data_IF_586131084295
#
_entry.id   IF_586131084295
#
_cell.length_a   1.000
_cell.length_b   1.000
_cell.length_c   1.000
_cell.angle_alpha   90.00
_cell.angle_beta   90.00
_cell.angle_gamma   90.00
#
_symmetry.space_group_name_H-M   'P 1'
#
loop_
_entity.id
_entity.type
_entity.pdbx_description
1 polymer ?
#
# COMPACT_ATOMS: atom_id res chain seq x y z
N UNK A 1 41.23 -23.76 -23.28
CA UNK A 1 40.41 -25.23 -23.86
C UNK A 1 38.88 -24.48 -22.98
N UNK A 2 38.22 -23.82 -23.53
CA UNK A 2 37.13 -22.62 -22.93
C UNK A 2 36.14 -23.10 -23.43
N UNK A 3 35.12 -23.53 -22.31
CA UNK A 3 34.01 -24.76 -22.45
C UNK A 3 32.98 -22.65 -22.92
N UNK A 4 32.00 -22.84 -23.95
CA UNK A 4 31.17 -21.90 -24.20
C UNK A 4 29.93 -22.32 -23.22
N UNK A 5 29.13 -22.21 -22.29
CA UNK A 5 28.04 -21.92 -22.29
C UNK A 5 26.66 -21.88 -22.80
N UNK A 6 26.24 -22.34 -23.62
CA UNK A 6 25.39 -21.93 -24.57
C UNK A 6 23.94 -21.26 -23.39
N UNK A 7 23.73 -20.27 -23.51
CA UNK A 7 22.27 -19.83 -22.69
C UNK A 7 20.87 -20.51 -23.95
N UNK A 8 20.04 -21.65 -23.05
CA UNK A 8 19.13 -21.45 -23.61
C UNK A 8 17.96 -20.63 -23.48
N UNK A 9 16.94 -20.05 -24.43
CA UNK A 9 16.24 -19.10 -24.05
C UNK A 9 14.89 -19.89 -23.94
N UNK A 10 13.84 -19.89 -22.77
CA UNK A 10 13.27 -20.66 -22.36
C UNK A 10 12.23 -19.66 -23.19
N UNK A 11 11.36 -20.13 -24.13
CA UNK A 11 10.06 -19.53 -24.94
C UNK A 11 9.20 -19.26 -23.85
N UNK A 12 8.57 -17.76 -23.57
CA UNK A 12 7.57 -17.07 -22.73
C UNK A 12 6.30 -17.44 -23.62
N UNK A 13 6.17 -17.97 -24.89
CA UNK A 13 4.86 -17.59 -25.22
C UNK A 13 3.73 -19.07 -24.89
N UNK A 14 4.36 -20.06 -23.87
CA UNK A 14 3.59 -21.30 -23.48
C UNK A 14 2.77 -20.90 -22.34
N UNK A 15 2.97 -19.83 -21.42
CA UNK A 15 2.46 -19.50 -20.22
C UNK A 15 0.82 -18.70 -20.27
N UNK A 16 0.81 -18.37 -21.55
CA UNK A 16 -0.73 -17.18 -21.86
C UNK A 16 -1.89 -18.32 -22.47
N UNK A 17 -1.22 -19.38 -23.21
CA UNK A 17 -2.48 -20.27 -23.44
C UNK A 17 -3.16 -21.39 -22.46
N UNK A 18 -2.48 -21.64 -21.81
CA UNK A 18 -2.67 -22.72 -20.72
C UNK A 18 -3.59 -22.24 -19.93
N UNK A 19 -3.18 -20.78 -19.69
CA UNK A 19 -4.09 -20.01 -18.10
C UNK A 19 -5.61 -20.25 -19.06
N UNK A 20 -5.71 -19.67 -19.89
CA UNK A 20 -6.65 -19.37 -20.63
C UNK A 20 -8.00 -20.65 -21.13
N UNK A 21 -7.30 -21.92 -20.94
CA UNK A 21 -8.07 -23.59 -21.05
C UNK A 21 -8.24 -24.23 -19.73
N UNK A 22 -7.93 -23.92 -18.65
CA UNK A 22 -8.15 -23.96 -17.67
C UNK A 22 -9.34 -23.35 -16.63
N UNK A 23 -9.36 -22.58 -17.15
CA UNK A 23 -10.43 -21.47 -16.50
C UNK A 23 -12.24 -21.35 -17.05
N UNK A 24 -12.30 -22.99 -18.34
CA UNK A 24 -13.18 -23.26 -18.79
C UNK A 24 -14.29 -24.55 -17.75
N UNK A 25 -12.80 -24.78 -17.31
CA UNK A 25 -13.94 -26.26 -16.71
C UNK A 25 -14.46 -26.37 -15.37
N UNK A 26 -13.95 -24.89 -14.64
CA UNK A 26 -15.03 -24.65 -13.36
C UNK A 26 -16.29 -24.06 -13.75
N UNK A 27 -17.38 -24.37 -13.47
CA UNK A 27 -18.68 -23.94 -14.02
C UNK A 27 -18.71 -22.60 -13.55
N UNK A 28 -19.34 -22.01 -14.32
CA UNK A 28 -20.19 -20.67 -14.53
C UNK A 28 -20.58 -19.89 -13.36
N UNK A 29 -19.59 -19.23 -13.04
CA UNK A 29 -19.59 -17.59 -12.22
C UNK A 29 -19.15 -16.39 -13.45
N UNK A 30 -20.25 -16.19 -13.87
CA UNK A 30 -19.89 -15.12 -14.73
C UNK A 30 -20.16 -13.26 -13.96
N UNK A 31 -18.58 -13.63 -13.29
CA UNK A 31 -18.53 -12.15 -12.75
C UNK A 31 -18.64 -11.44 -14.11
N UNK A 32 -19.75 -10.63 -13.98
CA UNK A 32 -19.83 -9.10 -14.74
C UNK A 32 -19.29 -8.19 -14.26
N UNK A 33 -17.86 -7.97 -14.50
CA UNK A 33 -17.46 -6.61 -14.04
C UNK A 33 -18.13 -5.71 -14.69
N UNK A 34 -18.68 -4.92 -13.48
CA UNK A 34 -19.84 -3.56 -14.03
C UNK A 34 -18.51 -2.62 -14.80
N UNK A 35 -18.33 -1.98 -15.81
CA UNK A 35 -17.79 -1.08 -16.50
C UNK A 35 -17.61 -0.10 -16.13
N UNK A 36 -16.49 0.20 -16.26
CA UNK A 36 -16.44 1.88 -15.34
C UNK A 36 -16.83 2.70 -16.49
N UNK A 37 -18.11 3.43 -15.83
CA UNK A 37 -19.23 4.22 -15.69
C UNK A 37 -18.65 5.30 -15.59
N UNK A 38 -18.05 6.63 -16.26
CA UNK A 38 -17.27 7.73 -16.30
C UNK A 38 -18.04 8.52 -15.54
N UNK A 39 -18.78 8.73 -14.61
CA UNK A 39 -19.62 9.81 -14.38
C UNK A 39 -20.75 9.66 -12.73
N UNK A 40 -19.77 9.04 -11.91
CA UNK A 40 -20.07 9.34 -10.17
C UNK A 40 -18.98 10.50 -10.24
N UNK A 41 -19.39 11.57 -10.02
CA UNK A 41 -18.82 12.54 -9.09
C UNK A 41 -19.08 11.99 -7.53
N UNK A 42 -18.39 11.19 -7.07
CA UNK A 42 -18.53 10.47 -5.45
C UNK A 42 -18.12 11.23 -4.51
N UNK A 43 -19.44 11.46 -3.73
CA UNK A 43 -19.75 11.95 -3.03
C UNK A 43 -18.82 11.65 -2.32
N UNK A 44 -17.99 13.05 -1.01
CA UNK A 44 -17.03 12.36 -0.56
C UNK A 44 -17.68 12.23 0.94
N UNK A 45 -17.52 11.09 1.26
CA UNK A 45 -17.96 10.13 1.87
C UNK A 45 -17.11 10.25 3.37
N UNK A 46 -17.24 10.44 4.28
CA UNK A 46 -16.85 10.72 5.44
C UNK A 46 -16.24 9.79 6.00
N UNK A 47 -14.66 9.05 5.46
CA UNK A 47 -14.44 7.76 6.25
C UNK A 47 -13.66 7.82 8.04
N UNK A 48 -14.09 7.80 8.52
CA UNK A 48 -13.03 7.78 10.01
C UNK A 48 -12.70 6.04 10.39
N UNK A 49 -11.22 6.52 10.22
CA UNK A 49 -10.42 5.66 10.73
C UNK A 49 -11.37 5.27 12.55
N UNK A 50 -11.37 3.59 13.06
CA UNK A 50 -11.67 3.25 14.53
C UNK A 50 -10.61 3.45 15.06
N UNK A 51 -11.08 3.79 16.37
CA UNK A 51 -9.75 3.70 17.01
C UNK A 51 -8.43 2.60 16.96
N UNK A 52 -8.91 1.06 17.21
CA UNK A 52 -8.11 0.32 16.61
C UNK A 52 -7.01 0.46 15.38
N UNK A 53 -8.04 0.97 14.51
CA UNK A 53 -7.12 0.87 13.19
C UNK A 53 -5.96 2.53 13.38
N UNK A 54 -6.39 3.19 14.15
CA UNK A 54 -5.90 4.55 14.41
C UNK A 54 -4.35 3.99 15.36
N UNK A 55 -4.62 3.51 16.32
CA UNK A 55 -3.91 2.81 17.38
C UNK A 55 -2.89 2.21 16.55
N UNK A 56 -3.13 0.79 15.54
CA UNK A 56 -2.41 0.35 15.13
C UNK A 56 -1.63 1.01 14.29
N UNK A 57 -1.87 1.63 13.57
CA UNK A 57 -1.30 2.33 12.33
C UNK A 57 -0.32 3.35 12.99
N UNK A 58 -0.58 4.37 14.33
CA UNK A 58 0.62 4.86 15.05
C UNK A 58 1.79 3.89 15.06
N UNK A 59 1.13 2.84 16.08
CA UNK A 59 2.27 1.67 16.47
C UNK A 59 3.15 1.12 15.54
N UNK A 60 2.57 0.83 14.39
CA UNK A 60 3.27 0.49 12.88
C UNK A 60 3.82 1.27 12.18
N UNK A 61 3.53 3.16 12.40
CA UNK A 61 4.89 4.37 12.15
C UNK A 61 5.81 4.28 12.59
N UNK A 62 5.75 3.83 13.95
CA UNK A 62 6.47 4.14 14.84
C UNK A 62 7.87 3.50 14.90
N UNK A 63 7.43 2.24 14.63
CA UNK A 63 8.76 1.24 14.09
C UNK A 63 9.36 1.05 12.78
N UNK A 64 8.07 1.58 11.94
CA UNK A 64 8.51 1.53 10.21
C UNK A 64 9.12 2.95 9.93
N UNK A 65 8.74 3.89 10.56
CA UNK A 65 9.73 5.28 10.20
C UNK A 65 9.82 6.12 11.02
N UNK A 66 11.23 5.12 11.52
CA UNK A 66 12.01 5.95 12.85
C UNK A 66 12.53 7.03 12.05
N UNK A 67 12.21 8.46 12.69
CA UNK A 67 12.74 9.92 12.57
C UNK A 67 14.20 10.06 13.76
N UNK A 68 13.95 9.63 14.97
CA UNK A 68 14.81 10.29 15.56
C UNK A 68 16.57 9.38 15.30
N UNK A 69 16.96 10.31 15.73
CA UNK A 69 18.63 10.49 15.38
C UNK A 69 18.89 10.70 13.87
N UNK A 70 17.61 11.11 12.84
CA UNK A 70 17.78 11.35 11.85
C UNK A 70 17.93 13.29 11.24
N UNK A 71 18.23 13.50 10.32
CA UNK A 71 17.64 14.74 9.78
C UNK A 71 15.96 15.10 9.63
N UNK A 72 15.66 14.07 9.03
CA UNK A 72 14.07 13.72 8.90
C UNK A 72 13.36 14.50 9.74
N UNK A 73 12.18 15.16 9.02
CA UNK A 73 10.89 15.63 10.16
C UNK A 73 10.40 15.02 11.42
N UNK A 74 10.92 14.99 12.82
CA UNK A 74 10.02 14.40 13.74
C UNK A 74 8.61 13.42 13.22
N UNK A 75 8.24 12.43 13.06
CA UNK A 75 7.07 11.97 12.82
C UNK A 75 6.01 12.36 13.85
N UNK A 76 5.77 12.65 14.96
CA UNK A 76 5.44 13.71 16.22
C UNK A 76 4.42 14.84 15.46
N UNK A 77 5.28 15.48 13.84
CA UNK A 77 4.97 16.98 13.93
C UNK A 77 4.10 16.70 12.44
N UNK A 78 4.03 14.86 12.15
CA UNK A 78 3.64 14.81 10.72
C UNK A 78 2.26 13.92 11.04
N UNK A 79 1.10 14.44 10.36
CA UNK A 79 -0.21 13.71 11.06
C UNK A 79 -0.01 13.10 10.35
N UNK A 80 0.29 11.35 10.22
CA UNK A 80 0.68 10.38 9.77
C UNK A 80 -0.94 9.66 9.33
N UNK A 81 -1.44 9.00 10.63
CA UNK A 81 -3.11 8.84 10.31
C UNK A 81 -4.14 9.76 9.86
N UNK A 82 -4.14 10.58 9.93
CA UNK A 82 -4.81 11.50 9.42
C UNK A 82 -4.72 11.46 8.39
N UNK A 83 -3.37 11.62 7.45
CA UNK A 83 -3.11 11.19 6.24
C UNK A 83 -3.66 9.98 5.70
N UNK A 84 -3.79 9.06 6.37
CA UNK A 84 -4.17 7.31 6.21
C UNK A 84 -5.33 7.55 5.82
N UNK A 85 -6.30 8.32 6.91
CA UNK A 85 -7.39 8.74 6.52
C UNK A 85 -8.04 9.49 5.20
N UNK A 86 -7.62 10.33 5.20
CA UNK A 86 -7.81 11.02 3.68
C UNK A 86 -7.73 9.90 2.60
N UNK A 87 -6.64 8.90 2.66
CA UNK A 87 -6.31 8.08 1.89
C UNK A 87 -7.89 6.91 1.92
N UNK A 88 -8.29 6.58 2.59
CA UNK A 88 -9.58 5.67 2.93
C UNK A 88 -10.69 6.88 2.49
N UNK A 89 -10.65 7.84 2.43
CA UNK A 89 -11.56 9.00 1.92
C UNK A 89 -12.09 8.25 -0.04
N UNK A 90 -10.32 8.17 -0.55
CA UNK A 90 -10.67 8.12 -1.56
C UNK A 90 -10.77 6.56 -2.01
N UNK A 91 -10.66 5.74 -1.51
CA UNK A 91 -11.03 4.25 -1.78
C UNK A 91 -12.46 3.86 -2.27
N UNK A 92 -12.74 3.17 -2.97
CA UNK A 92 -13.83 2.22 -3.35
C UNK A 92 -14.37 1.27 -2.25
N UNK A 93 -15.97 1.19 -1.89
CA UNK A 93 -16.26 0.34 -0.56
C UNK A 93 -15.69 -1.06 -0.53
N UNK A 94 -15.42 -2.07 -1.70
CA UNK A 94 -15.04 -3.39 -1.67
C UNK A 94 -13.38 -3.22 -1.35
N UNK A 95 -12.40 -2.39 -1.35
CA UNK A 95 -11.02 -2.45 -1.32
C UNK A 95 -10.93 -1.79 0.26
N UNK A 96 -12.31 -0.69 0.46
CA UNK A 96 -11.55 -0.39 1.91
C UNK A 96 -11.98 -1.51 2.76
N UNK A 97 -12.68 -2.41 2.46
CA UNK A 97 -13.32 -3.25 3.28
C UNK A 97 -12.17 -4.22 3.94
N UNK A 98 -11.58 -4.58 2.24
CA UNK A 98 -10.31 -5.60 2.42
C UNK A 98 -9.21 -5.30 3.35
N UNK A 99 -8.93 -3.88 3.06
CA UNK A 99 -7.79 -2.85 4.05
C UNK A 99 -8.46 -3.22 5.08
N UNK A 100 -9.55 -2.95 5.84
CA UNK A 100 -9.96 -3.07 7.40
C UNK A 100 -9.61 -4.48 7.95
N UNK A 101 -10.18 -5.48 6.88
CA UNK A 101 -9.83 -6.79 6.73
C UNK A 101 -8.39 -7.05 7.61
N UNK A 102 -7.76 -6.58 6.55
CA UNK A 102 -6.23 -6.98 6.77
C UNK A 102 -6.08 -6.17 7.56
N UNK A 103 -6.61 -4.84 8.10
CA UNK A 103 -5.77 -4.24 9.17
C UNK A 103 -5.75 -5.29 10.82
N UNK A 104 -7.09 -5.82 10.55
CA UNK A 104 -7.43 -6.76 11.56
C UNK A 104 -6.94 -7.63 12.15
N UNK A 105 -6.81 -8.52 10.90
CA UNK A 105 -5.82 -9.98 10.70
C UNK A 105 -4.34 -9.89 11.05
N UNK A 106 -4.01 -8.33 10.66
CA UNK A 106 -2.80 -8.20 10.88
C UNK A 106 -2.49 -8.05 12.52
N UNK A 107 -3.56 -6.97 13.49
CA UNK A 107 -3.14 -6.76 14.68
C UNK A 107 -3.52 -7.96 15.83
N UNK A 108 -5.01 -9.02 15.54
CA UNK A 108 -5.01 -10.09 16.14
C UNK A 108 -3.91 -11.03 15.68
N UNK A 109 -3.58 -11.09 14.20
CA UNK A 109 -2.45 -12.42 13.92
C UNK A 109 -1.32 -12.42 14.97
N UNK A 110 -0.97 -11.28 15.80
CA UNK A 110 0.01 -11.34 16.55
C UNK A 110 -0.10 -12.21 17.94
N UNK A 111 -0.97 -12.81 17.97
CA UNK A 111 -1.67 -13.41 19.10
C UNK A 111 -1.27 -15.13 19.02
N UNK A 112 -1.24 -15.37 17.70
CA UNK A 112 -1.12 -16.91 17.21
C UNK A 112 -0.19 -17.23 16.66
N UNK A 113 0.17 -15.88 15.34
CA UNK A 113 1.34 -16.02 14.57
C UNK A 113 2.57 -15.81 15.02
N UNK A 114 2.42 -14.35 15.84
CA UNK A 114 3.43 -14.09 16.70
C UNK A 114 3.88 -14.79 18.25
N UNK A 115 3.27 -15.97 18.53
CA UNK A 115 3.06 -16.46 19.71
C UNK A 115 3.65 -15.37 20.95
N UNK A 116 2.96 -14.32 20.63
CA UNK A 116 2.69 -12.97 21.93
C UNK A 116 2.21 -13.02 22.74
N UNK A 117 0.60 -13.22 22.94
CA UNK A 117 -0.51 -13.95 23.18
C UNK A 117 -1.28 -12.18 23.56
N UNK A 118 -0.42 -11.71 22.50
CA UNK A 118 -1.05 -10.59 22.88
C UNK A 118 -1.55 -9.71 21.32
N UNK A 119 -2.08 -8.71 21.06
CA UNK A 119 -2.26 -8.04 19.68
C UNK A 119 -1.50 -6.78 19.86
N UNK A 120 -0.80 -6.94 17.95
CA UNK A 120 0.12 -6.18 17.91
C UNK A 120 0.90 -5.10 18.51
N UNK A 121 -0.08 -3.91 18.36
CA UNK A 121 -0.44 -3.06 19.00
C UNK A 121 0.37 -3.19 20.48
N UNK A 122 -0.11 -3.92 21.44
CA UNK A 122 0.86 -4.14 22.77
C UNK A 122 1.97 -4.69 22.72
N UNK A 123 2.72 -4.78 21.83
CA UNK A 123 4.25 -5.61 21.66
C UNK A 123 4.78 -4.52 21.80
N UNK A 124 6.30 -4.81 22.02
CA UNK A 124 7.61 -3.92 22.49
C UNK A 124 7.70 -3.27 21.12
N UNK A 125 8.56 -2.27 21.12
CA UNK A 125 9.15 -2.24 19.74
C UNK A 125 9.86 -3.31 18.64
N UNK A 126 10.54 -4.24 19.66
CA UNK A 126 11.67 -4.52 19.01
C UNK A 126 10.57 -6.04 18.58
N UNK A 127 9.37 -6.41 19.29
CA UNK A 127 8.67 -7.25 18.80
C UNK A 127 8.31 -6.90 18.07
N UNK A 128 7.54 -5.62 17.84
CA UNK A 128 6.54 -5.29 16.78
C UNK A 128 7.53 -5.32 15.38
N UNK A 129 9.23 -5.03 15.48
CA UNK A 129 9.90 -4.74 14.38
C UNK A 129 9.94 -6.72 13.97
N UNK A 130 10.46 -7.20 14.62
CA UNK A 130 10.10 -8.80 14.44
C UNK A 130 8.70 -9.38 13.64
N UNK A 131 7.85 -9.22 14.55
CA UNK A 131 6.52 -9.41 13.62
C UNK A 131 5.99 -8.74 12.62
N UNK A 132 6.74 -7.22 12.23
CA UNK A 132 6.67 -7.04 10.69
C UNK A 132 7.47 -7.79 10.00
N UNK A 133 8.92 -8.32 9.97
CA UNK A 133 9.77 -8.93 9.38
C UNK A 133 9.00 -10.56 9.29
N UNK A 134 8.47 -10.72 9.99
CA UNK A 134 7.91 -12.06 9.97
C UNK A 134 6.36 -12.72 8.73
N UNK A 135 5.59 -11.47 8.83
CA UNK A 135 4.98 -11.23 7.67
C UNK A 135 5.45 -10.94 6.63
N UNK A 136 6.46 -10.28 6.58
CA UNK A 136 7.45 -10.01 5.13
C UNK A 136 7.96 -11.77 4.37
N UNK A 137 8.48 -11.96 5.81
CA UNK A 137 8.93 -13.33 5.50
C UNK A 137 7.62 -14.36 4.82
N UNK A 138 6.58 -14.38 5.65
CA UNK A 138 5.46 -15.37 5.23
C UNK A 138 5.06 -15.68 4.06
N UNK A 139 3.51 -16.18 4.01
CA UNK A 139 2.89 -16.77 3.03
C UNK A 139 2.28 -15.61 2.26
N UNK A 140 1.78 -15.60 1.22
CA UNK A 140 1.70 -14.84 -0.19
C UNK A 140 0.67 -13.88 0.63
N UNK A 141 -0.43 -13.85 1.16
CA UNK A 141 -1.39 -13.08 1.93
C UNK A 141 -0.93 -12.37 3.28
N UNK A 142 -0.20 -12.85 3.97
CA UNK A 142 0.94 -11.91 4.89
C UNK A 142 1.41 -11.12 4.16
N UNK A 143 2.20 -11.35 3.40
CA UNK A 143 3.10 -10.16 2.42
C UNK A 143 2.28 -8.97 1.70
N UNK A 144 1.32 -9.69 1.76
CA UNK A 144 0.54 -8.51 0.85
C UNK A 144 -0.31 -7.44 1.68
N UNK A 145 -0.70 -8.15 2.87
CA UNK A 145 -1.49 -7.31 3.86
C UNK A 145 -0.24 -5.98 4.28
N UNK A 146 1.08 -7.26 5.40
CA UNK A 146 1.84 -6.12 5.09
C UNK A 146 2.79 -4.88 4.55
N UNK A 147 2.82 -5.56 3.01
CA UNK A 147 2.57 -4.25 2.12
C UNK A 147 1.91 -3.27 2.09
N UNK A 148 0.42 -3.55 2.26
CA UNK A 148 -0.28 -2.36 2.09
C UNK A 148 -0.39 -1.60 3.73
N UNK A 149 0.04 -1.85 4.50
CA UNK A 149 0.20 -1.28 5.62
C UNK A 149 1.29 -0.49 5.70
N UNK A 150 2.58 -0.99 4.99
CA UNK A 150 3.25 -0.16 5.09
C UNK A 150 3.12 0.68 3.96
N UNK A 151 2.61 0.71 2.55
CA UNK A 151 2.28 1.72 1.76
C UNK A 151 1.56 2.54 2.33
N UNK A 152 0.43 2.42 3.31
CA UNK A 152 -0.29 3.35 3.78
C UNK A 152 0.80 4.20 4.96
N UNK A 153 1.31 3.67 5.74
CA UNK A 153 2.25 4.30 6.53
C UNK A 153 3.16 5.33 6.15
N UNK A 154 4.17 5.17 4.69
CA UNK A 154 4.75 5.76 4.00
C UNK A 154 3.90 6.61 3.43
N UNK A 155 3.23 6.42 2.56
CA UNK A 155 2.16 7.72 2.21
C UNK A 155 1.59 8.77 3.05
N UNK A 156 1.08 8.12 4.75
CA UNK A 156 0.60 9.46 5.40
C UNK A 156 2.45 9.98 5.93
N UNK A 157 3.00 9.13 6.31
CA UNK A 157 4.18 10.78 6.47
C UNK A 157 4.80 11.21 5.48
N UNK A 158 4.92 10.53 3.81
CA UNK A 158 5.36 11.01 2.91
C UNK A 158 4.60 11.88 1.82
N UNK A 159 3.20 12.52 2.21
CA UNK A 159 2.27 12.94 1.87
C UNK A 159 3.11 14.64 2.44
N UNK A 160 3.55 15.02 3.44
CA UNK A 160 4.14 15.86 3.93
C UNK A 160 5.23 16.28 2.86
N UNK A 161 5.21 17.67 2.65
CA UNK A 161 6.67 17.84 1.61
C UNK A 161 7.55 18.32 2.50
N UNK A 162 7.34 18.88 3.53
CA UNK A 162 8.18 19.28 4.48
C UNK A 162 8.73 17.92 4.86
N UNK A 163 8.29 16.64 5.25
CA UNK A 163 8.80 15.56 5.55
C UNK A 163 9.97 15.02 4.22
N UNK A 164 9.67 15.56 2.99
CA UNK A 164 10.41 15.38 1.90
C UNK A 164 11.69 15.83 1.65
N UNK A 165 11.85 17.44 2.48
CA UNK A 165 12.97 18.42 2.22
C UNK A 165 14.41 17.92 2.67
N UNK A 166 13.90 17.16 3.71
CA UNK A 166 15.47 16.60 4.36
C UNK A 166 16.05 15.73 2.95
N UNK A 167 15.33 14.74 2.52
CA UNK A 167 16.01 13.94 1.81
C UNK A 167 16.37 14.55 -0.05
N UNK A 168 16.00 15.97 -0.25
CA UNK A 168 16.02 16.69 -1.29
C UNK A 168 14.54 16.49 -2.11
N UNK A 169 14.00 16.44 -1.78
CA UNK A 169 12.46 16.56 -2.16
C UNK A 169 11.59 17.94 -1.87
N UNK A 170 11.82 18.71 -3.53
CA UNK A 170 11.38 19.84 -3.93
C UNK A 170 10.22 20.27 -3.79
N UNK A 171 8.88 19.40 -3.95
CA UNK A 171 7.64 18.96 -4.28
C UNK A 171 7.36 18.63 -5.48
N UNK A 172 6.25 18.51 -5.91
CA UNK A 172 5.93 18.12 -7.35
C UNK A 172 6.51 19.11 -8.57
N UNK A 173 7.44 18.85 -9.66
CA UNK A 173 7.96 19.27 -10.85
C UNK A 173 7.46 19.98 -11.16
N UNK A 174 5.90 19.54 -11.50
CA UNK A 174 5.00 20.85 -12.17
C UNK A 174 4.50 21.91 -11.42
N UNK A 175 4.94 22.47 -10.37
CA UNK A 175 5.20 23.10 -9.36
C UNK A 175 6.48 24.10 -10.02
N UNK A 176 7.54 23.40 -9.53
CA UNK A 176 8.69 23.47 -9.48
C UNK A 176 9.12 24.69 -10.93
N UNK A 177 8.32 23.46 -11.94
CA UNK A 177 8.60 24.19 -13.20
C UNK A 177 7.55 25.40 -14.35
N UNK A 178 6.23 26.04 -12.98
CA UNK A 178 5.77 26.44 -13.43
C UNK A 178 4.49 26.05 -14.73
N UNK A 179 4.46 24.91 -14.37
CA UNK A 179 3.58 23.82 -15.29
C UNK A 179 1.90 24.09 -14.18
N UNK A 180 0.82 24.92 -15.22
CA UNK A 180 -0.23 24.75 -14.53
C UNK A 180 -1.25 23.30 -14.70
N UNK A 181 -1.63 23.38 -12.94
CA UNK A 181 -2.17 21.68 -12.72
C UNK A 181 -3.53 22.01 -13.85
N UNK A 182 -4.05 20.86 -15.07
CA UNK A 182 -4.82 20.64 -15.93
C UNK A 182 -5.87 20.24 -15.30
N UNK A 183 -6.01 19.62 -14.03
CA UNK A 183 -6.92 18.96 -13.39
C UNK A 183 -7.89 17.79 -14.03
N UNK A 184 -8.66 17.57 -14.22
CA UNK A 184 -9.23 16.26 -15.11
C UNK A 184 -9.39 17.15 -16.67
N UNK A 185 -8.74 18.08 -17.36
CA UNK A 185 -8.77 18.77 -18.60
C UNK A 185 -8.16 17.29 -19.47
N UNK A 186 -8.94 17.10 -20.66
CA UNK A 186 -8.46 16.31 -21.73
C UNK A 186 -7.29 16.01 -22.23
N UNK A 187 -5.82 15.20 -21.99
CA UNK A 187 -4.78 15.34 -22.76
C UNK A 187 -4.97 16.18 -23.88
N UNK A 188 -3.89 16.99 -24.27
CA UNK A 188 -3.67 17.84 -25.57
C UNK A 188 -3.19 16.91 -26.37
N UNK A 189 -3.90 17.03 -27.98
CA UNK A 189 -4.05 16.11 -28.85
C UNK A 189 -2.29 16.31 -29.37
N UNK A 190 -1.81 15.16 -29.72
CA UNK A 190 -0.67 15.29 -30.30
C UNK A 190 -1.14 16.41 -31.77
N UNK A 191 -0.12 17.55 -31.95
CA UNK A 191 -0.08 17.71 -33.24
C UNK A 191 0.96 17.09 -34.12
N UNK A 192 0.00 16.53 -35.20
CA UNK A 192 0.44 15.67 -36.75
C UNK A 192 0.90 16.58 -37.35
#
# INVERSE_FOLDING_TARGET
>A
MVQSFARGRVPYKLYRRTFTKLSILSGASVLVLPGCSDDAVRPSRSVTLTADERELLERFAEVYVPTEGTSLKPRSEVPVVDNIEHAFALMDAPTLEQVRIGLKLFNYGAILIGLHFARFVHLSVEQRLAYIRRWEEGMEIQRGISTVIKKLVCYGYWKDIEAGRAIGYQGPVSEAGGIPSIGNAPMPKDRS
#
